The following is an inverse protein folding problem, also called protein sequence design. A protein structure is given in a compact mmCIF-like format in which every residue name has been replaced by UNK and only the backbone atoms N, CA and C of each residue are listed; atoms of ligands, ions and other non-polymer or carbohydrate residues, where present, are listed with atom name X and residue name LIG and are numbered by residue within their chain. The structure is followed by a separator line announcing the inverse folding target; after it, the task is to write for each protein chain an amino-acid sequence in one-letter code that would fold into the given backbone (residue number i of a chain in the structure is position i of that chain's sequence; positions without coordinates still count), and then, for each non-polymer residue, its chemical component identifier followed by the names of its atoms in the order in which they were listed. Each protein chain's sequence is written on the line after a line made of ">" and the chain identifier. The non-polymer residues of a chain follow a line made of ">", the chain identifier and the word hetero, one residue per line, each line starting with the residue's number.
data_IF_741544845462
#
_entry.id   IF_741544845462
#
_cell.length_a   1.000
_cell.length_b   1.000
_cell.length_c   1.000
_cell.angle_alpha   90.00
_cell.angle_beta   90.00
_cell.angle_gamma   90.00
#
_symmetry.space_group_name_H-M   'P 1'
#
loop_
_entity.id
_entity.type
_entity.pdbx_description
1 polymer ?
#
# COMPACT_ATOMS: atom_id res chain seq x y z
N UNK A 1 8.63 -31.17 -15.77
CA UNK A 1 9.53 -29.99 -14.70
C UNK A 1 8.92 -28.68 -14.26
N UNK A 2 8.56 -28.92 -13.10
CA UNK A 2 7.40 -27.81 -12.18
C UNK A 2 7.71 -26.34 -12.19
N UNK A 3 7.01 -25.35 -12.55
CA UNK A 3 6.42 -24.77 -11.50
C UNK A 3 5.30 -23.53 -11.63
N UNK A 4 4.03 -24.18 -11.20
CA UNK A 4 2.93 -22.99 -11.34
C UNK A 4 3.45 -22.51 -9.90
N UNK A 5 3.64 -20.96 -10.33
CA UNK A 5 3.44 -20.33 -9.41
C UNK A 5 2.16 -19.51 -9.52
N UNK A 6 1.34 -20.63 -8.88
CA UNK A 6 -0.06 -20.19 -8.52
C UNK A 6 -0.24 -18.65 -7.98
N UNK A 7 -0.44 -17.61 -8.25
CA UNK A 7 -0.52 -16.15 -7.33
C UNK A 7 -1.83 -16.82 -6.33
N UNK A 8 -1.52 -16.53 -5.19
CA UNK A 8 -2.36 -16.87 -3.87
C UNK A 8 -2.85 -15.40 -4.27
N UNK A 9 -4.37 -15.15 -5.13
CA UNK A 9 -5.63 -14.73 -5.16
C UNK A 9 -6.13 -14.79 -4.10
N UNK A 10 -6.14 -14.83 -2.79
CA UNK A 10 -7.12 -15.21 -1.88
C UNK A 10 -8.73 -14.53 -2.36
N UNK A 11 -9.58 -15.16 -2.84
CA UNK A 11 -10.84 -15.01 -3.32
C UNK A 11 -11.81 -13.85 -2.59
N UNK A 12 -12.33 -13.16 -3.46
CA UNK A 12 -13.41 -11.92 -2.71
C UNK A 12 -13.50 -10.87 -3.87
N UNK A 13 -14.40 -11.27 -4.94
CA UNK A 13 -14.87 -10.33 -5.91
C UNK A 13 -15.28 -9.32 -5.53
N UNK A 14 -14.40 -8.38 -5.25
CA UNK A 14 -14.45 -7.06 -4.77
C UNK A 14 -13.76 -5.90 -5.84
N UNK A 15 -14.09 -5.31 -6.80
CA UNK A 15 -13.77 -4.48 -7.71
C UNK A 15 -12.93 -3.61 -6.93
N UNK A 16 -12.78 -3.15 -5.41
CA UNK A 16 -12.07 -2.35 -4.53
C UNK A 16 -10.56 -3.34 -3.59
N UNK A 17 -9.90 -2.67 -2.72
CA UNK A 17 -9.00 -3.35 -1.78
C UNK A 17 -8.20 -3.18 -2.63
N UNK A 18 -6.64 -3.39 -1.37
CA UNK A 18 -5.68 -3.61 -1.76
C UNK A 18 -4.83 -4.43 -2.40
N UNK A 19 -3.82 -3.64 -3.10
CA UNK A 19 -3.22 -4.44 -4.16
C UNK A 19 -1.79 -4.67 -4.04
N UNK A 20 -0.96 -5.38 -4.35
CA UNK A 20 0.38 -5.63 -4.48
C UNK A 20 0.70 -6.17 -6.02
N UNK A 21 1.64 -5.11 -6.85
CA UNK A 21 2.16 -5.68 -8.16
C UNK A 21 3.41 -5.48 -8.13
N UNK A 22 4.40 -6.53 -8.80
CA UNK A 22 5.47 -6.22 -9.68
C UNK A 22 5.98 -5.19 -10.43
N UNK A 23 6.54 -4.11 -10.20
CA UNK A 23 6.81 -3.38 -11.43
C UNK A 23 7.88 -3.52 -12.21
N UNK A 24 8.21 -2.98 -13.69
CA UNK A 24 9.10 -3.79 -14.78
C UNK A 24 10.50 -3.24 -14.08
N UNK A 25 10.72 -2.48 -13.34
CA UNK A 25 11.82 -2.27 -12.54
C UNK A 25 12.24 -3.18 -11.46
N UNK A 26 11.41 -4.67 -11.49
CA UNK A 26 11.67 -5.65 -10.48
C UNK A 26 11.04 -5.44 -9.45
N UNK A 27 10.84 -3.93 -8.86
CA UNK A 27 10.13 -3.98 -7.52
C UNK A 27 8.61 -4.02 -7.04
N UNK A 28 8.35 -4.25 -5.83
CA UNK A 28 6.60 -4.55 -5.58
C UNK A 28 6.54 -3.12 -4.85
N UNK A 29 5.32 -2.64 -5.33
CA UNK A 29 4.58 -1.70 -5.76
C UNK A 29 2.76 -1.98 -5.22
N UNK A 30 2.74 -1.27 -4.50
CA UNK A 30 1.19 -1.14 -3.83
C UNK A 30 -0.17 -0.34 -4.79
N UNK A 31 -1.10 -0.19 -4.23
CA UNK A 31 -2.59 0.74 -4.72
C UNK A 31 -3.41 0.25 -3.94
N UNK A 32 -4.46 0.99 -3.28
CA UNK A 32 -5.85 0.68 -2.48
C UNK A 32 -7.05 1.38 -3.76
N UNK A 33 -7.79 0.51 -4.30
CA UNK A 33 -8.84 0.85 -4.94
C UNK A 33 -10.29 0.81 -4.06
N UNK A 34 -10.90 1.81 -4.55
CA UNK A 34 -12.22 1.73 -3.78
C UNK A 34 -13.00 0.75 -4.37
N UNK A 35 -14.51 0.40 -3.72
CA UNK A 35 -15.10 -0.39 -3.99
C UNK A 35 -15.96 -0.18 -5.38
N UNK A 36 -15.73 0.80 -6.32
CA UNK A 36 -16.02 1.13 -7.18
C UNK A 36 -14.81 0.56 -8.92
N UNK A 37 -14.17 0.15 -8.32
CA UNK A 37 -12.90 0.02 -9.12
C UNK A 37 -11.85 0.84 -9.34
N UNK A 38 -12.06 2.35 -8.98
CA UNK A 38 -10.87 3.20 -8.89
C UNK A 38 -9.76 3.04 -8.10
N UNK A 39 -8.80 3.26 -8.69
CA UNK A 39 -7.60 3.58 -7.42
C UNK A 39 -7.40 4.56 -6.95
N UNK A 40 -7.67 5.34 -5.83
CA UNK A 40 -7.64 6.07 -4.64
C UNK A 40 -6.29 6.47 -4.10
N UNK A 41 -5.31 5.44 -4.09
CA UNK A 41 -3.78 5.63 -3.57
C UNK A 41 -2.87 4.54 -3.88
N UNK A 42 -1.73 5.14 -4.01
CA UNK A 42 -0.55 4.43 -4.57
C UNK A 42 0.50 4.65 -3.21
N UNK A 43 1.38 3.73 -3.35
CA UNK A 43 3.37 3.89 -2.75
C UNK A 43 3.84 4.45 -3.63
N UNK A 44 4.67 5.11 -3.37
CA UNK A 44 5.66 5.83 -3.98
C UNK A 44 7.26 5.01 -3.91
N UNK A 45 7.04 4.32 -2.63
CA UNK A 45 8.14 3.25 -2.47
C UNK A 45 8.19 1.94 -3.44
N UNK A 46 9.21 1.53 -3.88
CA UNK A 46 9.36 0.39 -4.44
C UNK A 46 9.83 -0.76 -3.27
N UNK A 47 9.50 -1.62 -3.15
CA UNK A 47 10.15 -2.90 -2.37
C UNK A 47 10.77 -3.69 -2.92
N UNK A 48 11.59 -4.66 -2.10
CA UNK A 48 12.38 -5.98 -2.82
C UNK A 48 11.53 -6.94 -3.07
N UNK A 49 10.12 -6.83 -1.60
CA UNK A 49 9.45 -8.20 -1.88
C UNK A 49 7.91 -7.45 -1.61
N UNK A 50 6.90 -8.89 -2.24
CA UNK A 50 5.36 -8.52 -1.90
C UNK A 50 4.92 -8.65 -0.31
N UNK A 51 5.99 -9.38 0.38
CA UNK A 51 5.78 -9.15 1.77
C UNK A 51 6.55 -7.80 2.53
N UNK A 52 6.91 -7.20 2.13
CA UNK A 52 7.43 -5.94 2.84
C UNK A 52 6.69 -4.58 2.02
N UNK A 53 6.34 -5.17 0.44
CA UNK A 53 5.15 -4.08 0.15
C UNK A 53 3.61 -3.87 1.31
N UNK A 54 3.84 -5.49 1.52
CA UNK A 54 2.73 -5.87 2.34
C UNK A 54 2.38 -5.23 3.88
N UNK A 55 3.79 -5.28 4.40
CA UNK A 55 3.92 -5.06 5.64
C UNK A 55 3.76 -3.22 5.63
N UNK A 56 4.33 -2.60 4.89
CA UNK A 56 4.57 -1.26 4.54
C UNK A 56 3.25 -0.68 4.61
N UNK A 57 2.11 -1.45 3.62
CA UNK A 57 0.58 -1.07 3.67
C UNK A 57 0.05 -1.34 5.03
N UNK A 58 0.15 -2.59 5.59
CA UNK A 58 -0.30 -2.85 7.23
C UNK A 58 -0.13 -1.74 8.11
N UNK A 59 1.35 -1.12 8.12
CA UNK A 59 1.40 -0.41 9.31
C UNK A 59 0.75 1.15 8.90
N UNK A 60 0.84 1.28 7.62
CA UNK A 60 -0.18 2.56 7.14
C UNK A 60 -1.49 2.14 7.54
N UNK A 61 -1.99 1.36 7.38
CA UNK A 61 -3.42 1.10 7.93
C UNK A 61 -3.45 1.14 9.32
N UNK A 62 -2.63 0.56 10.30
CA UNK A 62 -2.55 0.44 11.83
C UNK A 62 -2.75 1.79 11.97
N UNK A 63 -2.49 2.74 11.41
CA UNK A 63 -1.81 4.40 11.80
C UNK A 63 -2.76 5.49 10.75
N UNK A 64 -4.05 4.79 10.60
CA UNK A 64 -4.78 5.49 9.61
C UNK A 64 -5.07 6.46 10.19
N UNK A 65 -5.52 6.73 11.47
CA UNK A 65 -6.48 7.74 11.78
C UNK A 65 -5.39 9.05 12.24
N UNK A 66 -4.26 8.78 12.47
CA UNK A 66 -2.85 9.56 12.70
C UNK A 66 -2.56 10.00 11.20
N UNK A 67 -3.21 9.86 10.01
CA UNK A 67 -2.15 10.68 8.96
C UNK A 67 -2.81 11.45 8.47
N UNK A 68 -1.71 12.52 8.24
CA UNK A 68 -1.65 14.20 7.52
C UNK A 68 -1.20 13.71 6.11
N UNK A 69 -2.47 14.21 5.44
CA UNK A 69 -1.92 14.68 3.86
C UNK A 69 -1.18 15.82 4.08
N UNK A 70 0.36 16.48 2.97
CA UNK A 70 0.64 17.64 2.20
C UNK A 70 -0.45 17.94 1.43
N UNK A 71 -0.81 18.72 0.43
CA UNK A 71 -1.41 18.84 -0.46
C UNK A 71 -0.93 19.94 -1.23
N UNK A 72 -0.70 19.78 -2.36
CA UNK A 72 0.32 20.37 -3.20
C UNK A 72 -0.02 20.46 -4.83
N UNK A 73 0.11 21.48 -5.22
CA UNK A 73 -0.02 21.52 -7.23
C UNK A 73 0.67 20.54 -7.84
N UNK A 74 0.56 20.12 -8.65
CA UNK A 74 1.32 19.07 -9.26
C UNK A 74 2.11 20.18 -10.28
N UNK A 75 3.30 19.28 -10.09
CA UNK A 75 4.67 20.30 -10.71
C UNK A 75 4.72 19.29 -12.56
N UNK A 76 4.51 20.66 -13.12
CA UNK A 76 4.34 21.18 -14.43
C UNK A 76 2.68 20.18 -15.11
N UNK A 77 1.90 20.52 -13.80
CA UNK A 77 0.43 20.09 -14.20
C UNK A 77 -0.36 20.81 -13.84
N UNK A 78 -1.46 20.71 -14.12
CA UNK A 78 -3.04 21.49 -13.85
C UNK A 78 -3.52 20.13 -12.51
N UNK A 79 -3.73 20.98 -11.48
CA UNK A 79 -4.97 20.65 -10.38
C UNK A 79 -3.23 20.14 -9.02
N UNK A 80 -4.26 19.49 -7.98
CA UNK A 80 -3.85 19.05 -6.86
C UNK A 80 -3.51 17.51 -6.39
N UNK A 81 -2.92 17.16 -5.60
CA UNK A 81 -2.40 16.15 -5.12
C UNK A 81 -1.87 15.92 -3.93
N UNK A 82 -3.00 14.75 -3.02
CA UNK A 82 -2.53 15.00 -1.90
C UNK A 82 -1.43 14.13 -1.35
N UNK A 83 -0.62 13.98 -0.66
CA UNK A 83 0.88 13.04 -0.41
C UNK A 83 0.76 12.92 1.34
N UNK A 84 0.63 11.80 1.60
CA UNK A 84 0.98 11.61 2.88
C UNK A 84 2.58 11.52 2.90
N UNK A 85 3.40 12.35 3.59
CA UNK A 85 4.59 11.95 3.70
C UNK A 85 4.89 10.87 4.31
N UNK A 86 6.45 10.58 3.80
CA UNK A 86 7.11 9.20 4.54
C UNK A 86 7.67 9.62 5.64
N UNK A 87 7.89 8.65 6.71
CA UNK A 87 8.84 9.04 7.25
C UNK A 87 10.12 7.69 7.64
N UNK A 88 11.04 7.58 7.81
CA UNK A 88 11.71 6.36 8.39
C UNK A 88 10.80 5.01 8.57
N UNK A 89 10.03 4.98 9.01
CA UNK A 89 9.13 3.82 9.54
C UNK A 89 8.25 3.67 8.58
N UNK A 90 7.24 4.77 7.63
CA UNK A 90 5.99 4.82 6.59
C UNK A 90 6.26 4.72 5.13
N UNK A 91 6.38 4.31 4.54
CA UNK A 91 6.58 5.22 2.79
C UNK A 91 5.66 6.43 2.43
N UNK A 92 6.09 7.22 1.63
CA UNK A 92 5.30 8.16 1.19
C UNK A 92 4.28 7.83 0.22
N UNK A 93 2.85 8.05 0.67
CA UNK A 93 1.96 7.69 -0.25
C UNK A 93 1.23 8.92 -0.76
N UNK A 94 0.64 8.87 -2.15
CA UNK A 94 -0.37 9.74 -2.81
C UNK A 94 -1.20 9.24 -3.63
N UNK A 95 -2.13 10.48 -3.63
CA UNK A 95 -3.16 10.05 -4.68
C UNK A 95 -2.95 9.79 -6.24
N UNK A 96 -3.77 8.44 -6.57
CA UNK A 96 -3.75 8.35 -8.14
C UNK A 96 -3.46 9.11 -8.93
N UNK A 97 -4.43 10.12 -8.71
CA UNK A 97 -4.60 11.41 -10.47
C UNK A 97 -4.52 12.53 -9.20
N UNK A 98 -4.40 14.01 -10.25
CA UNK A 98 -4.72 14.93 -9.76
C UNK A 98 -6.23 15.17 -9.68
N UNK A 99 -6.68 16.51 -9.08
CA UNK A 99 -8.07 16.73 -8.35
C UNK A 99 -8.10 18.11 -9.43
N UNK A 100 -8.84 18.87 -9.85
CA UNK A 100 -9.06 20.06 -10.33
C UNK A 100 -9.63 21.33 -9.47
N UNK A 101 -9.32 20.61 -8.05
CA UNK A 101 -9.99 21.34 -6.99
C UNK A 101 -9.39 21.24 -5.56
N UNK A 102 -8.92 22.15 -4.62
CA UNK A 102 -8.56 21.40 -3.61
C UNK A 102 -9.22 21.01 -2.70
N UNK A 103 -10.79 21.31 -2.70
CA UNK A 103 -11.75 20.35 -1.97
C UNK A 103 -11.88 19.15 -2.44
N UNK A 104 -11.92 18.93 -3.68
CA UNK A 104 -12.08 17.42 -4.06
C UNK A 104 -11.05 16.94 -3.54
N UNK A 105 -9.94 17.36 -3.58
CA UNK A 105 -8.28 16.37 -3.86
C UNK A 105 -8.29 16.13 -1.90
N UNK A 106 -8.92 17.26 -0.59
CA UNK A 106 -8.99 16.79 0.62
C UNK A 106 -9.93 15.67 0.96
N UNK A 107 -11.17 16.40 0.01
CA UNK A 107 -12.23 15.17 0.04
C UNK A 107 -11.81 13.66 -0.42
N UNK A 108 -10.69 13.44 -0.91
CA UNK A 108 -10.53 12.47 -1.72
C UNK A 108 -9.33 11.53 -0.76
N UNK A 109 -8.24 12.63 0.19
CA UNK A 109 -8.08 11.72 1.21
C UNK A 109 -8.47 11.50 1.99
N UNK A 110 -9.83 12.39 2.85
CA UNK A 110 -10.46 11.62 3.60
C UNK A 110 -11.44 10.48 3.59
N UNK A 111 -11.53 10.05 2.37
CA UNK A 111 -12.05 9.20 1.48
C UNK A 111 -11.05 8.02 1.58
N UNK A 112 -9.70 8.14 1.69
CA UNK A 112 -8.30 6.96 1.16
C UNK A 112 -8.34 6.70 2.93
N UNK A 113 -8.27 7.74 3.90
CA UNK A 113 -8.49 7.74 5.18
C UNK A 113 -9.21 6.13 5.58
N UNK A 114 -10.87 6.31 4.92
CA UNK A 114 -11.79 5.32 5.78
C UNK A 114 -11.68 4.31 4.85
N UNK A 115 -11.52 4.33 3.64
CA UNK A 115 -11.44 3.25 2.54
C UNK A 115 -10.09 2.48 3.14
N UNK A 116 -8.88 2.54 3.61
CA UNK A 116 -7.51 1.89 4.32
C UNK A 116 -8.15 1.71 5.49
N UNK A 117 -8.22 2.56 6.63
CA UNK A 117 -8.60 1.60 8.39
C UNK A 117 -10.34 0.78 7.58
N UNK A 118 -10.69 0.43 6.77
CA UNK A 118 -11.41 -0.70 6.53
C UNK A 118 -11.16 -1.80 5.95
N UNK A 119 -9.69 -1.66 5.36
CA UNK A 119 -9.24 -3.27 4.91
C UNK A 119 -8.88 -4.12 6.13
N UNK A 120 -8.99 -5.42 5.98
CA UNK A 120 -8.43 -6.56 6.62
C UNK A 120 -7.14 -6.39 7.56
N UNK A 121 -6.77 -6.44 8.66
CA UNK A 121 -5.75 -6.68 8.79
C UNK A 121 -4.92 -7.95 7.77
N UNK A 122 -3.20 -7.58 7.36
CA UNK A 122 -2.79 -8.38 6.69
C UNK A 122 -1.85 -9.29 7.44
N UNK A 123 -2.23 -10.89 7.42
CA UNK A 123 -1.53 -11.91 8.23
C UNK A 123 -0.26 -12.00 7.70
N UNK A 124 0.74 -12.02 8.49
CA UNK A 124 2.22 -12.07 8.24
C UNK A 124 2.88 -13.71 9.20
N UNK A 125 3.33 -14.56 8.27
CA UNK A 125 2.80 -15.99 8.93
C UNK A 125 4.31 -15.25 9.76
N UNK A 126 4.51 -15.44 10.90
CA UNK A 126 5.79 -15.13 11.36
C UNK A 126 6.90 -15.57 10.92
N UNK A 127 7.78 -14.92 10.65
CA UNK A 127 9.30 -15.12 9.45
C UNK A 127 9.62 -15.98 10.75
N UNK A 128 9.43 -17.52 10.37
CA UNK A 128 10.20 -19.22 11.54
C UNK A 128 11.52 -18.14 11.84
N UNK A 129 10.80 -18.63 13.61
CA UNK A 129 12.15 -18.41 14.32
C UNK A 129 13.44 -18.64 13.94
N UNK A 130 14.52 -17.67 14.11
CA UNK A 130 15.93 -18.84 13.54
C UNK A 130 15.88 -19.94 14.07
N UNK A 131 15.85 -20.72 13.46
CA UNK A 131 16.19 -22.34 13.90
C UNK A 131 17.86 -21.99 14.80
N UNK A 132 16.98 -22.03 16.46
CA UNK A 132 17.83 -22.56 17.78
C UNK A 132 19.22 -22.78 17.38
N UNK A 133 20.62 -22.43 17.20
CA UNK A 133 21.77 -23.14 17.35
C UNK A 133 21.65 -24.06 18.11
N UNK A 134 21.15 -25.43 18.19
CA UNK A 134 21.34 -26.46 19.41
C UNK A 134 20.32 -27.45 19.27
N UNK A 135 20.33 -28.67 18.29
CA UNK A 135 20.86 -29.74 18.45
C UNK A 135 21.47 -30.14 17.32
N UNK A 136 22.90 -29.79 17.32
CA UNK A 136 23.72 -30.52 16.74
C UNK A 136 24.77 -30.63 17.86
N UNK A 137 24.16 -32.06 18.36
CA UNK A 137 24.89 -33.41 18.90
C UNK A 137 26.98 -32.80 19.50
N UNK A 138 26.62 -33.51 20.41
CA UNK A 138 27.49 -34.03 21.14
C UNK A 138 26.66 -34.61 22.45
#
# INVERSE_FOLDING_TARGET
>A
MDASNRGHTAAGAGRGGFRVERAPDGRYRWQLKAPNGRVVAVTAAGYETAADAERGFDGLRAGADALVARITHVRDGIGWVWVVPGSRLLPEVRSSRAYERYATCQNAFRRFVVLLAKQPALEFPELAAPLRPSDARR
#
